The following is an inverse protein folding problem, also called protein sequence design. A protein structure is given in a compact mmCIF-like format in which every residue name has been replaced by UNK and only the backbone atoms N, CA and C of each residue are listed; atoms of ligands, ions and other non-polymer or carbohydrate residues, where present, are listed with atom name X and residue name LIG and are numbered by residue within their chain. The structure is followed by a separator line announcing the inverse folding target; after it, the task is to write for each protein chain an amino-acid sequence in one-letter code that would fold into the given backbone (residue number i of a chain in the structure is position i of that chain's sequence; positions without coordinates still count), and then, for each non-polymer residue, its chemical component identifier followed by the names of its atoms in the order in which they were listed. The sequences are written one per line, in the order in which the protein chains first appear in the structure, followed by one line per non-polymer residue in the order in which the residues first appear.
data_IF_514974039894
#
_entry.id   IF_514974039894
#
_cell.length_a   1.000
_cell.length_b   1.000
_cell.length_c   1.000
_cell.angle_alpha   90.00
_cell.angle_beta   90.00
_cell.angle_gamma   90.00
#
_symmetry.space_group_name_H-M   'P 1'
#
loop_
_entity.id
_entity.type
_entity.pdbx_description
1 polymer ?
#
# COMPACT_ATOMS: atom_id res chain seq x y z
N UNK A 1 17.35 4.45 13.14
CA UNK A 1 16.99 2.99 12.19
C UNK A 1 16.13 3.22 11.34
N UNK A 2 16.11 2.07 10.52
CA UNK A 2 15.22 2.11 9.55
C UNK A 2 13.70 0.81 9.59
N UNK A 3 12.77 0.77 9.27
CA UNK A 3 12.07 -0.15 9.36
C UNK A 3 12.40 -1.09 7.31
N UNK A 4 13.17 -0.55 6.37
CA UNK A 4 14.14 -0.92 5.16
C UNK A 4 14.94 -2.41 5.91
N UNK A 5 15.65 -2.34 7.15
CA UNK A 5 16.25 -2.80 7.59
C UNK A 5 15.89 -4.59 7.90
N UNK A 6 14.62 -4.19 7.94
CA UNK A 6 13.92 -5.83 8.07
C UNK A 6 13.59 -6.15 6.87
N UNK A 7 13.78 -5.63 5.72
CA UNK A 7 13.00 -6.30 4.43
C UNK A 7 13.19 -7.53 4.20
N UNK A 8 12.31 -8.46 3.75
CA UNK A 8 12.13 -9.88 3.40
C UNK A 8 11.22 -10.26 2.28
N UNK A 9 11.45 -10.99 1.14
CA UNK A 9 10.60 -11.13 0.34
C UNK A 9 10.18 -12.25 0.45
N UNK A 10 8.92 -12.85 0.52
CA UNK A 10 8.20 -14.37 0.74
C UNK A 10 7.25 -14.46 -0.13
N UNK A 11 6.41 -13.17 -0.33
CA UNK A 11 5.60 -13.46 -1.15
C UNK A 11 5.20 -11.96 -2.00
N UNK A 12 5.37 -10.61 -0.92
CA UNK A 12 5.76 -9.42 -1.84
C UNK A 12 6.44 -9.27 -2.87
N UNK A 13 7.04 -8.10 -3.26
CA UNK A 13 7.93 -7.86 -4.36
C UNK A 13 8.76 -6.66 -3.67
N UNK A 14 8.64 -6.31 -2.19
CA UNK A 14 9.65 -5.58 -2.37
C UNK A 14 10.26 -5.24 -0.70
N UNK A 15 10.40 -6.03 -0.39
CA UNK A 15 10.60 -6.68 1.00
C UNK A 15 9.31 -6.12 2.30
N UNK A 16 7.82 -6.30 1.82
CA UNK A 16 7.17 -5.89 2.34
C UNK A 16 7.09 -6.60 3.41
N UNK A 17 7.07 -7.65 3.30
CA UNK A 17 6.74 -9.18 4.30
C UNK A 17 7.26 -9.08 5.76
N UNK A 18 8.64 -8.88 5.55
CA UNK A 18 9.76 -8.37 6.73
C UNK A 18 9.00 -6.78 7.26
N UNK A 19 8.82 -6.00 6.70
CA UNK A 19 8.36 -4.61 7.22
C UNK A 19 7.49 -4.78 7.83
N UNK A 20 6.30 -5.41 7.43
CA UNK A 20 5.08 -5.86 8.24
C UNK A 20 4.84 -6.61 8.92
N UNK A 21 6.06 -7.32 9.03
CA UNK A 21 6.32 -8.63 10.90
C UNK A 21 6.61 -7.28 11.67
N UNK A 22 7.92 -6.51 11.19
CA UNK A 22 8.45 -5.78 12.34
C UNK A 22 7.41 -4.80 12.76
N UNK A 23 6.77 -4.09 11.91
CA UNK A 23 5.34 -3.20 12.31
C UNK A 23 4.55 -3.91 12.96
N UNK A 24 4.04 -5.01 12.97
CA UNK A 24 3.23 -5.69 13.78
C UNK A 24 3.27 -6.22 15.16
N UNK A 25 5.07 -6.89 15.10
CA UNK A 25 5.67 -7.07 16.39
C UNK A 25 5.98 -5.46 17.45
N UNK A 26 6.41 -4.00 16.58
CA UNK A 26 6.39 -3.12 17.33
C UNK A 26 5.05 -2.45 18.06
N UNK A 27 4.05 -3.14 17.31
CA UNK A 27 2.58 -2.39 17.67
C UNK A 27 1.73 -3.74 18.75
N UNK A 28 2.65 -4.41 18.81
CA UNK A 28 2.17 -5.68 19.70
C UNK A 28 0.84 -6.75 19.26
N UNK A 29 0.99 -6.62 17.83
CA UNK A 29 -0.03 -7.11 17.00
C UNK A 29 0.12 -8.60 16.85
N UNK A 30 -0.17 -9.76 17.37
CA UNK A 30 0.89 -10.98 17.13
C UNK A 30 -0.42 -11.98 16.12
N UNK A 31 -1.85 -11.09 15.84
CA UNK A 31 -2.79 -12.32 15.49
C UNK A 31 -3.88 -10.73 15.12
N UNK A 32 -4.18 -10.54 13.97
CA UNK A 32 -5.15 -9.69 13.39
C UNK A 32 -6.25 -9.94 12.22
N UNK A 33 -6.57 -9.08 11.90
CA UNK A 33 -7.17 -8.99 10.53
C UNK A 33 -6.86 -8.06 9.08
N UNK A 34 -7.03 -8.90 8.34
CA UNK A 34 -6.80 -7.47 6.88
C UNK A 34 -7.45 -8.10 5.74
N UNK A 35 -7.72 -6.80 5.44
CA UNK A 35 -8.55 -6.71 3.63
C UNK A 35 -7.40 -6.46 2.54
N UNK A 36 -7.22 -7.27 1.76
CA UNK A 36 -6.23 -6.67 0.59
C UNK A 36 -7.17 -6.85 -0.67
N UNK A 37 -7.35 -5.61 -1.41
CA UNK A 37 -7.68 -5.72 -2.89
C UNK A 37 -6.94 -5.78 -3.96
N UNK A 38 -6.87 -6.29 -4.92
CA UNK A 38 -5.89 -6.59 -5.80
C UNK A 38 -5.23 -7.62 -5.49
N UNK A 39 -6.13 -8.90 -4.89
CA UNK A 39 -5.40 -9.36 -3.95
C UNK A 39 -4.89 -10.67 -5.46
N UNK A 40 -5.30 -10.62 -6.56
CA UNK A 40 -4.25 -11.57 -7.56
C UNK A 40 -4.38 -12.92 -7.49
N UNK A 41 -3.40 -13.91 -7.28
CA UNK A 41 -3.69 -15.55 -6.92
C UNK A 41 -3.36 -15.85 -5.67
N UNK A 42 -3.09 -14.86 -4.83
CA UNK A 42 -3.12 -14.34 -3.10
C UNK A 42 -1.80 -15.03 -3.17
N UNK A 43 -0.83 -15.24 -3.87
CA UNK A 43 0.78 -15.25 -3.58
C UNK A 43 1.87 -14.85 -4.31
N UNK A 44 1.55 -14.39 -5.50
CA UNK A 44 2.71 -13.75 -6.24
C UNK A 44 1.89 -11.84 -5.85
N UNK A 45 3.08 -11.31 -5.63
CA UNK A 45 2.93 -9.59 -5.27
C UNK A 45 1.87 -9.63 -4.11
N UNK A 46 1.51 -10.81 -3.24
CA UNK A 46 0.81 -10.75 -2.61
C UNK A 46 1.28 -10.27 -0.96
N UNK A 47 0.55 -8.94 -0.27
CA UNK A 47 1.53 -8.03 0.86
C UNK A 47 0.47 -8.80 1.86
N UNK A 48 -0.62 -9.44 1.99
CA UNK A 48 -0.79 -10.18 3.10
C UNK A 48 -0.74 -11.51 3.70
N UNK A 49 -0.15 -12.40 2.24
CA UNK A 49 0.02 -14.22 2.05
C UNK A 49 1.01 -14.30 3.69
N UNK A 50 1.72 -13.72 4.24
CA UNK A 50 2.44 -13.87 5.32
C UNK A 50 1.70 -13.51 6.09
N UNK A 51 0.38 -13.02 6.78
CA UNK A 51 -0.08 -12.98 7.86
C UNK A 51 -1.26 -13.84 7.69
N UNK A 52 -1.58 -14.24 6.92
CA UNK A 52 -2.42 -15.72 6.78
C UNK A 52 -2.06 -16.62 6.99
N UNK A 53 -0.63 -17.00 6.57
CA UNK A 53 0.03 -18.14 7.33
C UNK A 53 0.24 -17.90 8.42
N UNK A 54 0.46 -16.72 9.50
CA UNK A 54 0.62 -17.44 10.54
C UNK A 54 -0.44 -16.71 11.63
N UNK A 55 -1.93 -17.29 10.75
CA UNK A 55 -3.30 -17.08 11.60
C UNK A 55 -4.14 -15.78 11.30
N UNK A 56 -3.87 -14.50 10.97
CA UNK A 56 -4.52 -13.86 10.65
C UNK A 56 -5.59 -13.89 9.92
N UNK A 57 -7.11 -13.62 10.00
CA UNK A 57 -8.31 -13.58 9.48
C UNK A 57 -8.69 -12.29 8.06
N UNK A 58 -8.76 -12.77 6.97
CA UNK A 58 -8.94 -11.98 6.27
C UNK A 58 -9.91 -11.54 5.19
N UNK A 59 -10.05 -10.91 3.98
CA UNK A 59 -10.57 -10.58 3.18
C UNK A 59 -9.79 -10.32 2.06
N UNK A 60 -10.13 -11.31 1.21
CA UNK A 60 -9.83 -11.04 -0.21
C UNK A 60 -10.57 -10.46 -1.27
N UNK A 61 -10.18 -9.72 -2.18
CA UNK A 61 -10.85 -9.14 -3.24
C UNK A 61 -10.60 -8.65 -4.51
N UNK A 62 -10.22 -9.41 -5.53
CA UNK A 62 -10.11 -9.63 -7.03
C UNK A 62 -10.86 -9.68 -7.81
N UNK A 63 -10.90 -9.00 -9.08
CA UNK A 63 -12.04 -8.64 -9.80
C UNK A 63 -11.90 -9.73 -11.28
N UNK A 64 -10.46 -9.93 -11.58
CA UNK A 64 -10.10 -11.09 -12.29
C UNK A 64 -10.46 -12.53 -12.01
N UNK A 65 -11.75 -13.03 -12.84
CA UNK A 65 -11.75 -14.14 -13.02
C UNK A 65 -11.15 -14.93 -12.81
N UNK A 66 -9.41 -15.24 -13.64
CA UNK A 66 -8.87 -16.07 -14.07
C UNK A 66 -7.95 -15.93 -12.36
N UNK A 67 -7.20 -15.02 -12.66
CA UNK A 67 -6.94 -15.19 -10.84
C UNK A 67 -7.37 -14.93 -9.59
N UNK A 68 -8.82 -14.97 -9.80
CA UNK A 68 -9.73 -15.17 -8.54
C UNK A 68 -9.95 -17.09 -8.25
N UNK A 69 -9.98 -17.51 -9.26
CA UNK A 69 -9.65 -19.30 -9.71
C UNK A 69 -8.47 -19.78 -8.89
N UNK A 70 -7.43 -19.00 -9.15
CA UNK A 70 -6.03 -19.67 -8.39
C UNK A 70 -6.41 -19.20 -7.30
N UNK A 71 -6.23 -17.66 -6.62
CA UNK A 71 -6.78 -17.43 -5.42
C UNK A 71 -7.70 -18.38 -4.44
N UNK A 72 -8.95 -19.02 -5.11
CA UNK A 72 -9.20 -19.69 -4.32
C UNK A 72 -8.48 -20.92 -4.03
N UNK A 73 -7.88 -21.42 -4.94
CA UNK A 73 -6.96 -22.59 -4.68
C UNK A 73 -5.88 -22.38 -4.24
N UNK A 74 -5.08 -21.73 -3.89
CA UNK A 74 -3.98 -21.57 -3.74
C UNK A 74 -4.13 -21.09 -1.74
N UNK A 75 -5.64 -20.53 -1.50
CA UNK A 75 -6.01 -20.35 0.13
C UNK A 75 -6.91 -21.14 0.14
N UNK A 76 -7.20 -22.22 -0.39
CA UNK A 76 -8.43 -23.21 0.31
C UNK A 76 -8.33 -23.73 1.59
N UNK A 77 -6.91 -24.01 2.12
CA UNK A 77 -6.30 -24.69 3.76
C UNK A 77 -6.42 -23.22 4.76
N UNK A 78 -6.51 -22.23 4.31
CA UNK A 78 -6.74 -21.14 4.95
C UNK A 78 -8.29 -20.94 5.42
N UNK A 79 -8.70 -21.04 6.84
CA UNK A 79 -9.41 -20.26 7.52
C UNK A 79 -9.24 -19.66 9.25
N UNK A 80 -10.10 -18.19 9.39
CA UNK A 80 -11.23 -18.09 8.45
C UNK A 80 -10.77 -17.07 7.23
N UNK A 81 -10.83 -16.74 6.70
CA UNK A 81 -11.15 -16.41 5.12
C UNK A 81 -11.66 -16.22 4.23
N UNK A 82 -12.33 -14.56 4.17
CA UNK A 82 -13.29 -14.77 2.54
C UNK A 82 -12.24 -13.92 0.96
N UNK A 83 -12.68 -14.77 0.62
CA UNK A 83 -12.45 -14.49 -1.27
C UNK A 83 -13.61 -13.98 -1.74
N UNK A 84 -13.61 -13.07 -2.73
CA UNK A 84 -14.80 -12.59 -3.51
C UNK A 84 -13.90 -12.00 -4.83
N UNK A 85 -14.81 -12.12 -5.83
CA UNK A 85 -14.54 -12.15 -7.44
C UNK A 85 -15.59 -10.94 -7.57
N UNK A 86 -14.86 -9.77 -7.21
CA UNK A 86 -15.63 -8.48 -6.85
C UNK A 86 -14.78 -7.34 -7.43
N UNK A 87 -15.16 -6.08 -8.11
CA UNK A 87 -14.28 -4.76 -8.25
C UNK A 87 -14.46 -4.05 -6.60
N UNK A 88 -13.85 -3.39 -5.88
CA UNK A 88 -13.44 -2.67 -5.30
C UNK A 88 -13.94 -1.06 -5.58
N UNK A 89 -14.91 -0.35 -5.08
CA UNK A 89 -15.42 1.01 -5.16
C UNK A 89 -14.95 1.93 -4.66
N UNK A 90 -15.22 3.30 -4.61
CA UNK A 90 -15.30 4.51 -3.60
C UNK A 90 -16.27 4.77 -3.48
N UNK A 91 -17.73 4.13 -3.31
CA UNK A 91 -18.53 3.96 -3.11
C UNK A 91 -19.65 2.97 -3.52
N UNK A 92 -21.16 3.21 -3.06
CA UNK A 92 -21.89 1.93 -2.54
C UNK A 92 -21.92 0.87 -1.93
N UNK A 93 -22.24 -0.62 -2.43
CA UNK A 93 -22.29 -1.91 -2.05
C UNK A 93 -21.11 -2.32 -2.27
N UNK A 94 -20.14 -1.79 -3.06
CA UNK A 94 -18.65 -2.76 -3.31
C UNK A 94 -17.43 -1.27 -2.92
N UNK A 95 -18.14 -0.60 -1.73
CA UNK A 95 -17.43 0.09 -1.30
C UNK A 95 -16.23 -0.43 -0.26
N UNK A 96 -15.00 -0.07 0.09
CA UNK A 96 -14.36 -0.69 0.77
C UNK A 96 -15.01 -1.11 2.22
N UNK A 97 -15.97 0.08 2.72
CA UNK A 97 -16.39 0.18 3.79
C UNK A 97 -17.74 -1.22 3.92
N UNK A 98 -18.36 -1.15 3.22
CA UNK A 98 -19.42 -2.26 2.41
C UNK A 98 -18.58 -3.69 2.69
N UNK A 99 -17.32 -3.53 1.55
CA UNK A 99 -16.79 -5.30 2.11
C UNK A 99 -16.52 -5.53 3.03
N UNK A 100 -15.88 -4.78 3.93
CA UNK A 100 -15.73 -4.81 5.12
C UNK A 100 -16.35 -5.38 6.16
N UNK A 101 -17.54 -4.13 6.23
CA UNK A 101 -18.63 -4.26 7.35
C UNK A 101 -19.37 -5.84 6.90
N UNK A 102 -19.77 -6.63 5.44
CA UNK A 102 -20.37 -7.62 5.16
C UNK A 102 -19.01 -8.87 6.07
N UNK A 103 -17.55 -8.46 5.34
CA UNK A 103 -17.20 -9.64 5.92
C UNK A 103 -16.35 -9.52 7.64
N UNK A 104 -16.48 -8.92 8.10
CA UNK A 104 -16.45 -8.66 9.72
C UNK A 104 -17.23 -9.59 10.05
N UNK A 105 -18.93 -9.58 9.79
CA UNK A 105 -19.96 -9.94 10.18
C UNK A 105 -19.41 -11.90 10.25
N UNK A 106 -18.85 -12.11 9.02
CA UNK A 106 -18.35 -13.55 8.84
C UNK A 106 -17.26 -13.86 9.67
N UNK A 107 -16.30 -12.99 9.48
CA UNK A 107 -15.08 -13.08 10.17
C UNK A 107 -14.86 -13.48 11.89
N UNK A 108 -16.02 -12.88 12.41
CA UNK A 108 -16.41 -12.66 13.59
C UNK A 108 -15.47 -11.60 13.92
N UNK A 109 -15.21 -10.92 13.52
CA UNK A 109 -14.22 -9.50 13.62
C UNK A 109 -14.73 -8.21 14.05
N UNK A 110 -14.09 -7.29 14.64
CA UNK A 110 -14.44 -6.57 15.43
C UNK A 110 -14.01 -4.95 14.56
N UNK A 111 -12.23 -5.34 14.60
CA UNK A 111 -11.44 -4.30 13.46
C UNK A 111 -10.76 -4.73 12.32
N UNK A 112 -10.59 -3.45 11.70
CA UNK A 112 -9.75 -4.14 10.57
C UNK A 112 -8.49 -3.67 10.96
N UNK A 113 -7.11 -4.04 11.36
CA UNK A 113 -6.31 -4.06 11.92
C UNK A 113 -4.90 -3.54 10.24
N UNK A 114 -5.24 -4.31 9.20
CA UNK A 114 -4.35 -3.79 7.76
C UNK A 114 -5.21 -3.87 6.94
N UNK A 115 -5.03 -2.52 6.01
CA UNK A 115 -5.58 -2.40 4.38
C UNK A 115 -4.36 -2.32 3.63
N UNK A 116 -4.59 -3.31 2.74
CA UNK A 116 -3.77 -3.34 1.99
C UNK A 116 -4.50 -2.57 0.84
N UNK A 117 -3.95 -1.78 -0.06
CA UNK A 117 -4.61 -1.28 -1.51
C UNK A 117 -3.75 -0.83 -2.31
N UNK A 118 -4.02 -1.67 -3.64
CA UNK A 118 -2.97 -1.66 -4.64
C UNK A 118 -3.93 -2.23 -6.29
N UNK A 119 -4.24 -1.03 -6.55
CA UNK A 119 -5.63 -1.13 -7.74
C UNK A 119 -4.94 -0.17 -9.29
N UNK A 120 -3.87 0.05 -9.56
CA UNK A 120 -2.66 0.41 -10.21
C UNK A 120 -3.85 1.89 -10.86
N UNK A 121 -3.65 2.46 -10.03
CA UNK A 121 -4.09 4.21 -10.51
C UNK A 121 -5.39 4.70 -10.10
N UNK A 122 -5.80 3.94 -9.18
CA UNK A 122 -7.05 4.74 -8.24
C UNK A 122 -6.90 4.64 -6.68
N UNK A 123 -6.05 4.11 -6.53
CA UNK A 123 -5.92 4.24 -4.57
C UNK A 123 -6.32 5.12 -4.04
N UNK A 124 -5.63 6.50 -4.80
CA UNK A 124 -6.42 7.50 -4.36
C UNK A 124 -7.39 7.91 -3.85
N UNK A 125 -8.10 7.10 -4.87
CA UNK A 125 -9.96 7.82 -4.81
C UNK A 125 -10.55 6.76 -3.67
N UNK A 126 -9.78 5.60 -3.61
CA UNK A 126 -9.90 4.46 -2.55
C UNK A 126 -10.00 4.81 -0.89
N UNK A 127 -8.43 5.68 -1.14
CA UNK A 127 -8.20 6.21 0.54
C UNK A 127 -8.97 6.99 0.50
N UNK A 128 -8.97 8.08 -0.18
CA UNK A 128 -9.80 8.82 -0.21
C UNK A 128 -11.64 8.93 0.37
N UNK A 129 -12.37 7.95 -0.02
CA UNK A 129 -13.50 7.14 -0.17
C UNK A 129 -13.68 6.63 1.89
N UNK A 130 -12.38 6.13 2.43
CA UNK A 130 -12.80 5.91 3.60
C UNK A 130 -12.91 6.75 4.42
N UNK A 131 -14.18 6.65 5.27
CA UNK A 131 -14.54 7.63 6.58
C UNK A 131 -14.94 6.95 7.91
N UNK A 132 -15.64 5.66 7.73
CA UNK A 132 -15.24 5.27 8.89
C UNK A 132 -14.72 3.83 9.58
N UNK A 133 -13.76 3.80 8.91
CA UNK A 133 -13.04 2.64 9.29
C UNK A 133 -11.61 3.19 9.32
N UNK A 134 -10.82 2.39 10.38
CA UNK A 134 -9.66 2.92 11.06
C UNK A 134 -8.69 1.75 11.01
N UNK A 135 -8.24 1.51 9.78
CA UNK A 135 -7.48 0.31 9.98
C UNK A 135 -5.97 0.46 10.91
N UNK A 136 -5.74 -0.16 11.76
CA UNK A 136 -4.22 0.39 12.47
C UNK A 136 -3.61 0.70 11.50
N UNK A 137 -2.64 -0.10 10.39
CA UNK A 137 -1.75 0.12 9.62
C UNK A 137 -2.72 -0.01 8.30
N UNK A 138 -2.30 0.99 7.28
CA UNK A 138 -2.41 1.12 5.91
C UNK A 138 -1.05 1.05 5.01
N UNK A 139 -1.78 0.28 3.90
CA UNK A 139 -0.28 0.25 3.12
C UNK A 139 -0.67 0.45 1.18
N UNK A 140 -0.55 1.40 1.20
CA UNK A 140 -0.83 2.07 -0.22
C UNK A 140 0.32 1.94 -1.68
N UNK A 141 -0.31 1.46 -2.97
CA UNK A 141 0.99 1.66 -3.76
C UNK A 141 0.82 3.41 -4.42
N UNK A 142 2.08 3.81 -4.40
CA UNK A 142 2.62 5.47 -4.98
C UNK A 142 3.28 5.00 -5.78
N UNK A 143 3.45 5.91 -7.00
CA UNK A 143 4.21 5.79 -8.16
C UNK A 143 5.96 6.09 -7.93
N UNK A 144 6.69 5.43 -8.09
CA UNK A 144 8.32 5.78 -7.54
C UNK A 144 8.43 7.10 -8.14
N UNK A 145 7.93 6.95 -9.30
CA UNK A 145 8.46 7.95 -10.46
C UNK A 145 8.41 9.29 -10.78
N UNK A 146 7.32 9.35 -9.75
CA UNK A 146 7.34 11.25 -8.99
C UNK A 146 7.76 10.93 -8.33
N UNK A 147 8.59 13.16 -7.85
CA UNK A 147 9.21 13.64 -6.84
C UNK A 147 8.15 12.86 -5.42
N UNK A 148 8.88 12.80 -4.47
CA UNK A 148 8.20 12.41 -3.37
C UNK A 148 7.54 13.67 -2.56
N UNK A 149 7.52 15.01 -2.79
CA UNK A 149 6.79 16.03 -2.94
C UNK A 149 6.20 16.69 -3.47
N UNK A 150 6.42 16.01 -5.03
CA UNK A 150 5.33 16.64 -6.26
C UNK A 150 3.49 16.41 -5.14
N UNK A 151 3.33 17.95 -4.67
CA UNK A 151 2.15 18.72 -3.99
C UNK A 151 0.95 18.20 -5.05
N UNK A 152 0.63 18.23 -6.76
CA UNK A 152 -0.58 18.04 -7.03
C UNK A 152 -1.12 16.98 -7.31
N UNK A 153 -2.16 16.54 -6.94
CA UNK A 153 -3.18 15.70 -7.92
C UNK A 153 -3.25 15.39 -9.23
N UNK A 154 -2.85 14.10 -9.70
CA UNK A 154 -2.55 13.87 -10.93
C UNK A 154 -3.97 13.62 -11.25
N UNK A 155 -4.65 14.24 -12.29
CA UNK A 155 -6.02 14.11 -12.73
C UNK A 155 -6.33 12.17 -13.57
N UNK A 156 -7.47 12.21 -13.17
CA UNK A 156 -7.64 10.51 -13.35
C UNK A 156 -7.68 10.18 -14.20
N UNK A 157 -7.95 10.61 -15.41
CA UNK A 157 -7.41 10.38 -16.67
C UNK A 157 -5.98 9.62 -17.22
N UNK A 158 -5.36 10.56 -16.30
CA UNK A 158 -3.80 10.48 -16.46
C UNK A 158 -3.26 8.97 -15.18
N UNK A 159 -4.07 9.13 -14.24
CA UNK A 159 -3.19 8.20 -13.10
C UNK A 159 -4.36 6.84 -13.69
N UNK A 160 -5.30 6.95 -13.97
CA UNK A 160 -5.97 5.70 -14.93
C UNK A 160 -5.20 4.71 -15.46
N UNK A 161 -4.09 5.23 -15.91
CA UNK A 161 -3.21 4.62 -16.94
C UNK A 161 -1.82 4.00 -15.65
N UNK A 162 -2.09 3.60 -14.72
CA UNK A 162 -0.84 3.23 -13.97
C UNK A 162 0.17 4.04 -13.51
N UNK A 163 -0.39 5.29 -13.58
CA UNK A 163 0.50 6.47 -13.13
C UNK A 163 0.02 6.90 -11.60
N UNK A 164 -0.87 6.47 -11.18
CA UNK A 164 -0.66 6.36 -9.30
C UNK A 164 -0.52 8.02 -9.27
N UNK A 165 -0.18 8.26 -8.23
CA UNK A 165 -0.50 9.20 -7.11
C UNK A 165 1.37 9.40 -6.59
N UNK A 166 1.62 10.61 -5.93
CA UNK A 166 3.30 11.15 -5.46
C UNK A 166 3.05 10.51 -4.05
N UNK A 167 3.74 10.42 -3.26
CA UNK A 167 3.97 9.88 -1.51
C UNK A 167 3.19 11.58 -1.07
N UNK A 168 3.41 12.34 -1.62
CA UNK A 168 2.89 13.76 -0.47
C UNK A 168 1.63 13.92 -1.01
N UNK A 169 0.54 13.82 -2.43
CA UNK A 169 -0.55 13.57 -2.69
C UNK A 169 -1.23 12.62 -1.55
N UNK A 170 -0.77 11.17 -1.32
CA UNK A 170 -1.06 10.14 -0.36
C UNK A 170 -0.96 10.31 0.66
N UNK A 171 0.23 11.00 1.34
CA UNK A 171 0.66 11.66 2.40
C UNK A 171 -0.76 12.45 2.60
N UNK A 172 -0.90 13.43 2.03
CA UNK A 172 -1.84 14.84 2.15
C UNK A 172 -3.61 13.79 3.35
N UNK A 173 -3.74 13.20 1.79
CA UNK A 173 -5.07 12.31 2.35
C UNK A 173 -5.70 11.23 3.50
N UNK A 174 -3.75 10.85 3.50
CA UNK A 174 -3.99 9.80 4.99
C UNK A 174 -3.75 10.55 6.21
N UNK A 175 -2.89 11.88 5.92
CA UNK A 175 -2.95 12.60 7.04
C UNK A 175 -4.36 13.34 7.84
N UNK A 176 -5.24 13.58 6.16
CA UNK A 176 -6.43 14.05 6.89
C UNK A 176 -7.43 13.15 7.64
N UNK A 177 -6.76 11.61 7.96
CA UNK A 177 -7.78 10.72 8.55
C UNK A 177 -6.94 10.31 9.50
N UNK A 178 -6.00 10.52 10.01
CA UNK A 178 -5.32 10.39 11.46
C UNK A 178 -3.83 9.95 10.97
N UNK A 179 -3.59 9.18 10.04
CA UNK A 179 -1.93 8.27 9.78
C UNK A 179 -1.24 9.50 9.44
N UNK A 180 -0.11 8.26 9.83
CA UNK A 180 1.10 9.10 9.58
C UNK A 180 2.01 8.20 8.79
N UNK A 181 2.85 8.70 7.82
CA UNK A 181 3.52 7.67 6.83
C UNK A 181 4.75 7.30 7.99
N UNK A 182 5.64 5.66 7.85
CA UNK A 182 6.48 5.52 8.97
C UNK A 182 7.20 4.41 7.93
N UNK A 183 7.17 4.19 6.50
CA UNK A 183 7.69 3.42 5.79
C UNK A 183 7.57 3.58 4.03
N UNK A 184 8.21 3.46 3.37
CA UNK A 184 8.71 3.39 1.81
C UNK A 184 9.14 2.23 1.02
N UNK A 185 8.47 1.37 0.81
CA UNK A 185 9.22 0.47 -0.18
C UNK A 185 9.42 0.12 -1.22
N UNK A 186 8.40 0.79 -2.20
CA UNK A 186 7.67 0.94 -3.69
C UNK A 186 6.31 1.29 -2.94
N UNK A 187 5.44 0.41 -2.04
CA UNK A 187 4.13 0.74 -1.35
C UNK A 187 4.62 2.02 -0.21
N UNK A 188 3.81 2.98 0.10
CA UNK A 188 3.85 3.89 1.36
C UNK A 188 2.57 2.98 2.10
N UNK A 189 3.27 3.10 3.60
CA UNK A 189 3.04 2.27 5.02
C UNK A 189 2.69 3.34 5.72
N UNK A 190 1.82 3.37 6.12
CA UNK A 190 0.99 4.47 7.24
C UNK A 190 0.40 3.77 8.40
N UNK A 191 1.05 4.30 9.30
CA UNK A 191 0.47 4.20 11.24
C UNK A 191 -0.56 4.87 11.70
N UNK A 192 -2.15 4.83 12.21
CA UNK A 192 -3.01 5.31 12.64
C UNK A 192 -2.25 6.04 13.53
N UNK A 193 -2.58 7.44 13.78
CA UNK A 193 -1.80 8.07 14.92
C UNK A 193 -2.52 7.26 16.68
N UNK A 194 -3.65 6.94 16.78
CA UNK A 194 -4.03 5.90 18.07
C UNK A 194 -3.24 4.97 18.67
N UNK A 195 -2.46 4.47 18.08
CA UNK A 195 -1.50 3.47 18.13
C UNK A 195 0.26 3.17 17.73
N UNK A 196 0.63 4.68 17.02
CA UNK A 196 1.66 5.13 16.63
C UNK A 196 2.98 5.35 17.93
N UNK A 197 2.60 5.93 19.03
CA UNK A 197 3.12 5.56 20.25
C UNK A 197 4.74 4.71 19.91
N UNK A 198 4.53 3.59 19.93
CA UNK A 198 5.85 2.18 19.33
C UNK A 198 6.34 2.32 18.76
N UNK A 199 6.47 2.88 17.48
CA UNK A 199 6.74 3.24 16.29
C UNK A 199 7.48 4.68 15.89
N UNK A 200 7.13 5.72 16.74
CA UNK A 200 7.35 6.92 16.38
C UNK A 200 9.03 7.37 16.49
N UNK A 201 9.92 6.32 16.67
CA UNK A 201 11.31 6.81 15.89
C UNK A 201 11.98 5.87 14.79
N UNK A 202 10.52 5.40 14.18
CA UNK A 202 11.07 5.18 12.50
C UNK A 202 10.39 6.23 11.60
N UNK A 203 9.48 7.30 12.38
CA UNK A 203 8.92 8.34 11.67
C UNK A 203 10.17 9.20 11.16
N UNK A 204 9.97 9.61 9.65
CA UNK A 204 11.19 10.38 8.76
C UNK A 204 10.75 11.47 7.85
N UNK A 205 10.89 12.37 7.70
CA UNK A 205 10.27 13.18 6.63
C UNK A 205 10.21 12.00 5.32
N UNK A 206 9.30 12.38 4.25
CA UNK A 206 8.87 11.82 2.85
C UNK A 206 9.93 11.73 2.05
N UNK A 207 11.23 13.07 1.85
CA UNK A 207 12.05 12.90 1.28
C UNK A 207 13.22 11.57 1.90
N UNK A 208 13.60 11.61 3.26
CA UNK A 208 14.46 10.58 3.42
C UNK A 208 13.79 9.25 3.54
N UNK A 209 12.22 9.16 3.54
CA UNK A 209 11.80 7.96 3.29
C UNK A 209 12.22 7.33 2.09
N UNK A 210 11.83 8.18 1.15
CA UNK A 210 12.20 8.14 -0.45
C UNK A 210 13.68 7.50 -0.49
N UNK A 211 14.28 8.74 -0.16
CA UNK A 211 16.28 8.27 -0.36
C UNK A 211 16.76 6.95 0.78
N UNK A 212 15.99 6.69 1.44
CA UNK A 212 16.87 5.66 2.46
C UNK A 212 16.01 4.05 1.61
N UNK A 213 14.58 4.60 0.77
CA UNK A 213 14.45 3.40 -0.50
C UNK A 213 15.36 3.38 -1.94
N UNK A 214 15.70 4.36 -2.34
CA UNK A 214 16.57 4.64 -3.65
C UNK A 214 17.89 3.93 -3.01
N UNK A 215 18.24 4.76 -1.75
CA UNK A 215 19.71 4.03 -1.49
C UNK A 215 20.05 1.85 -1.02
N UNK A 216 18.82 1.90 -0.95
CA UNK A 216 18.98 0.58 -0.91
C UNK A 216 18.27 -0.72 -2.59
N UNK A 217 17.98 0.20 -3.38
CA UNK A 217 17.82 -0.04 -4.83
C UNK A 217 19.42 -0.65 -5.56
N UNK A 218 18.85 -1.73 -5.91
CA UNK A 218 20.00 -1.99 -7.22
C UNK A 218 20.25 -1.15 -8.41
N UNK A 219 21.56 -1.32 -9.24
CA UNK A 219 21.49 -0.61 -10.39
C UNK A 219 20.40 -0.89 -11.15
N UNK A 220 20.05 -1.72 -11.41
CA UNK A 220 19.02 -2.27 -12.60
C UNK A 220 18.20 -1.05 -12.21
N UNK A 221 17.31 -1.51 -10.97
CA UNK A 221 15.92 -0.80 -10.26
C UNK A 221 16.45 0.60 -10.54
N UNK A 222 17.48 1.21 -9.50
CA UNK A 222 17.72 2.55 -10.05
C UNK A 222 17.51 3.47 -11.62
N UNK A 223 18.50 2.27 -12.64
CA UNK A 223 17.78 3.07 -13.69
C UNK A 223 16.70 2.52 -14.63
N UNK A 224 15.62 1.52 -14.05
CA UNK A 224 14.55 1.73 -14.19
C UNK A 224 13.56 3.14 -13.44
N UNK A 225 14.15 3.22 -12.36
CA UNK A 225 13.24 4.12 -12.09
C UNK A 225 13.60 5.77 -12.75
N UNK A 226 14.72 6.00 -13.42
CA UNK A 226 15.30 7.12 -13.64
C UNK A 226 14.38 7.09 -14.89
N UNK A 227 14.45 6.07 -15.89
CA UNK A 227 13.67 6.20 -17.41
C UNK A 227 12.33 6.99 -16.62
N UNK A 228 11.82 5.92 -15.95
CA UNK A 228 9.98 6.13 -16.07
C UNK A 228 10.15 7.56 -15.18
N UNK A 229 11.21 7.99 -14.20
CA UNK A 229 10.79 9.91 -13.39
C UNK A 229 11.20 10.30 -15.14
N UNK A 230 11.45 10.24 -16.23
CA UNK A 230 11.88 11.14 -17.37
C UNK A 230 10.61 11.02 -17.93
N UNK A 231 10.42 10.14 -18.21
CA UNK A 231 9.09 9.35 -19.48
C UNK A 231 7.84 10.52 -18.64
N UNK A 232 7.77 9.83 -17.03
CA UNK A 232 6.94 11.22 -16.62
C UNK A 232 7.02 12.18 -16.54
N UNK A 233 7.85 12.63 -16.87
CA UNK A 233 7.87 14.52 -17.10
C UNK A 233 7.72 14.77 -18.17
N UNK A 234 7.54 13.99 -19.32
CA UNK A 234 7.83 14.16 -20.86
C UNK A 234 5.74 14.64 -21.29
N UNK A 235 5.03 13.68 -20.12
CA UNK A 235 3.55 13.41 -20.24
C UNK A 235 3.03 14.95 -19.63
N UNK A 236 3.68 15.29 -18.76
CA UNK A 236 3.10 16.47 -18.02
C UNK A 236 3.59 18.02 -18.95
N UNK A 237 3.69 18.45 -20.33
CA UNK A 237 3.84 19.13 -19.76
C UNK A 237 2.92 20.53 -20.29
N UNK A 238 3.61 21.08 -18.83
CA UNK A 238 2.47 22.49 -18.39
C UNK A 238 2.89 22.47 -16.91
N UNK A 239 3.69 21.77 -16.34
CA UNK A 239 3.85 21.67 -14.28
C UNK A 239 5.47 21.86 -14.17
N UNK A 240 5.89 23.04 -14.32
CA UNK A 240 6.93 23.29 -13.37
C UNK A 240 7.15 22.34 -11.79
N UNK A 241 7.77 20.99 -12.16
CA UNK A 241 8.26 19.74 -11.52
C UNK A 241 9.53 20.33 -10.56
N UNK A 242 9.42 20.48 -9.31
CA UNK A 242 10.35 20.80 -8.66
C UNK A 242 11.70 19.48 -8.26
N UNK A 243 12.35 19.31 -9.55
CA UNK A 243 13.30 18.12 -9.88
C UNK A 243 14.13 18.23 -9.02
N UNK A 244 14.69 19.06 -8.07
CA UNK A 244 15.72 19.52 -8.08
C UNK A 244 16.14 18.15 -6.69
N UNK A 245 15.70 17.52 -6.19
CA UNK A 245 15.20 16.70 -5.35
C UNK A 245 15.86 15.34 -5.99
N UNK A 246 14.95 14.51 -7.23
CA UNK A 246 15.18 13.57 -7.51
C UNK A 246 16.49 13.93 -8.51
N UNK A 247 17.24 15.03 -8.85
CA UNK A 247 18.47 15.16 -9.42
C UNK A 247 19.39 14.98 -8.19
N UNK A 248 19.33 15.36 -7.24
CA UNK A 248 19.87 15.07 -5.99
C UNK A 248 20.49 13.68 -5.87
N UNK A 249 19.38 12.64 -6.51
CA UNK A 249 19.82 11.27 -5.90
C UNK A 249 20.52 10.71 -7.15
N UNK A 250 20.38 11.43 -8.43
CA UNK A 250 21.15 10.91 -9.56
C UNK A 250 22.81 11.19 -10.07
N UNK A 251 22.82 12.38 -9.08
CA UNK A 251 24.41 12.62 -8.79
C UNK A 251 25.31 11.22 -8.33
#
# INVERSE_FOLDING_TARGET
MSLLDYKKDQYSQNGEDGVLQQIFKLLNLRYGTFFEFGAADGVWCCNTRQLLQTGWKGLYVEPDRANFEKLLKNTEQFRPLICRNEYVESSGSRSIESHWLSAAKELNATELDFLSIDVDGFDDELLESIQLLRPKVIMVEVNAGHSPMYSHKIPREVSANNVGQSMYVMTQIASEKGYLPICYTGNLIFVHESVSEPILDYMKPLEDLYRDFWNRLDSAAKLHLKKTFIDTNGLYNGFTFDISFMKSLFI
#
